data_IF_781678484147
#
_entry.id   IF_781678484147
#
_cell.length_a   1.000
_cell.length_b   1.000
_cell.length_c   1.000
_cell.angle_alpha   90.00
_cell.angle_beta   90.00
_cell.angle_gamma   90.00
#
_symmetry.space_group_name_H-M   'P 1'
#
loop_
_entity.id
_entity.type
_entity.pdbx_description
1 polymer ?
#
# COMPACT_ATOMS: atom_id res chain seq x y z
N UNK A 1 8.29 -47.71 -11.87
CA UNK A 1 7.50 -46.96 -12.37
C UNK A 1 7.72 -45.81 -13.18
N UNK A 2 7.17 -46.25 -14.77
CA UNK A 2 7.65 -45.01 -15.22
C UNK A 2 7.21 -43.79 -14.80
N UNK A 3 7.64 -42.22 -14.24
CA UNK A 3 7.17 -41.34 -14.31
C UNK A 3 7.35 -40.39 -15.67
N UNK A 4 5.86 -40.10 -16.14
CA UNK A 4 5.28 -39.07 -16.68
C UNK A 4 6.52 -38.01 -17.32
N UNK A 5 6.84 -38.10 -18.53
CA UNK A 5 7.84 -36.57 -18.68
C UNK A 5 6.94 -35.39 -19.65
N UNK A 6 5.84 -35.11 -18.29
CA UNK A 6 5.10 -33.84 -18.63
C UNK A 6 5.59 -33.21 -18.01
N UNK A 7 5.91 -31.77 -18.51
CA UNK A 7 6.01 -30.57 -17.28
C UNK A 7 4.91 -29.82 -17.76
N UNK A 8 4.46 -29.65 -16.42
CA UNK A 8 3.24 -28.41 -16.53
C UNK A 8 3.11 -27.62 -17.11
N UNK A 9 2.89 -26.72 -17.47
CA UNK A 9 2.37 -25.58 -18.37
C UNK A 9 1.26 -24.77 -18.89
N UNK A 10 1.21 -23.46 -18.55
CA UNK A 10 -0.09 -22.66 -19.22
C UNK A 10 0.38 -21.95 -20.40
N UNK A 11 -0.49 -22.30 -21.49
CA UNK A 11 -0.18 -21.79 -23.03
C UNK A 11 -0.88 -20.13 -22.81
N UNK A 12 -0.22 -19.12 -22.83
CA UNK A 12 -1.07 -17.69 -23.80
C UNK A 12 -1.21 -18.12 -24.82
N UNK A 13 -2.87 -17.98 -25.29
CA UNK A 13 -3.39 -18.30 -26.52
C UNK A 13 -3.48 -17.60 -27.20
N UNK A 14 -3.95 -16.45 -26.26
CA UNK A 14 -4.77 -14.98 -26.95
C UNK A 14 -4.13 -14.41 -27.87
N UNK A 15 -5.03 -14.52 -29.14
CA UNK A 15 -4.49 -14.08 -30.77
C UNK A 15 -3.44 -15.18 -31.43
N UNK A 16 -2.98 -16.33 -31.21
CA UNK A 16 -2.13 -17.34 -31.31
C UNK A 16 -3.60 -18.28 -32.21
N UNK A 17 -2.26 -18.19 -33.54
CA UNK A 17 -3.17 -19.59 -34.12
C UNK A 17 -3.36 -21.14 -34.02
N UNK A 18 -4.49 -21.28 -33.30
CA UNK A 18 -4.72 -23.11 -32.96
C UNK A 18 -5.34 -23.37 -34.02
N UNK A 19 -4.52 -24.59 -34.48
CA UNK A 19 -5.38 -25.85 -35.48
C UNK A 19 -6.02 -27.21 -34.77
N UNK A 20 -7.39 -27.18 -35.17
CA UNK A 20 -8.30 -28.58 -35.12
C UNK A 20 -8.89 -29.07 -36.32
N UNK A 21 -7.76 -29.99 -35.91
CA UNK A 21 -8.55 -31.02 -36.88
C UNK A 21 -9.53 -32.19 -36.60
N UNK A 22 -10.69 -32.23 -37.17
CA UNK A 22 -12.19 -32.41 -37.06
C UNK A 22 -13.08 -32.08 -36.92
N UNK A 23 -13.91 -32.47 -36.99
CA UNK A 23 -15.78 -31.67 -36.61
C UNK A 23 -16.52 -31.85 -35.78
N UNK A 24 -16.43 -33.55 -35.38
CA UNK A 24 -17.36 -34.83 -34.59
C UNK A 24 -17.48 -33.93 -32.73
N UNK A 25 -17.44 -34.98 -31.98
CA UNK A 25 -18.02 -34.59 -30.58
C UNK A 25 -16.66 -34.59 -29.69
N UNK A 26 -15.81 -34.77 -30.34
CA UNK A 26 -14.42 -35.29 -29.66
C UNK A 26 -13.65 -33.80 -30.09
N UNK A 27 -13.98 -33.64 -31.17
CA UNK A 27 -13.57 -31.84 -31.73
C UNK A 27 -14.18 -30.59 -30.57
N UNK A 28 -15.11 -30.75 -30.96
CA UNK A 28 -16.34 -30.04 -30.03
C UNK A 28 -16.23 -30.22 -28.68
N UNK A 29 -15.85 -30.72 -27.63
CA UNK A 29 -14.93 -30.46 -26.42
C UNK A 29 -13.87 -29.73 -26.48
N UNK A 30 -13.10 -29.90 -27.35
CA UNK A 30 -11.17 -29.30 -27.22
C UNK A 30 -12.10 -28.38 -27.93
N UNK A 31 -12.63 -27.85 -29.06
CA UNK A 31 -13.02 -26.18 -29.18
C UNK A 31 -13.72 -25.56 -28.13
N UNK A 32 -14.90 -26.20 -27.47
CA UNK A 32 -15.16 -25.37 -26.25
C UNK A 32 -14.43 -24.82 -25.50
N UNK A 33 -13.29 -25.77 -24.65
CA UNK A 33 -11.96 -25.44 -23.76
C UNK A 33 -10.97 -24.33 -24.52
N UNK A 34 -11.32 -24.16 -26.04
CA UNK A 34 -10.08 -23.42 -26.73
C UNK A 34 -10.81 -21.85 -26.77
N UNK A 35 -11.99 -21.55 -27.37
CA UNK A 35 -12.43 -20.61 -27.42
C UNK A 35 -12.58 -19.31 -26.33
N UNK A 36 -12.64 -19.31 -25.07
CA UNK A 36 -12.57 -18.39 -23.65
C UNK A 36 -11.16 -18.63 -23.87
N UNK A 37 -10.42 -18.79 -24.33
CA UNK A 37 -8.81 -18.88 -24.44
C UNK A 37 -8.07 -17.12 -25.23
N UNK A 38 -9.18 -17.52 -26.40
CA UNK A 38 -9.13 -16.05 -27.01
C UNK A 38 -8.09 -16.45 -28.15
N UNK A 39 -7.53 -17.76 -28.65
CA UNK A 39 -7.20 -18.10 -29.32
C UNK A 39 -7.62 -17.87 -30.90
N UNK A 40 -7.26 -17.75 -32.24
CA UNK A 40 -7.28 -17.53 -33.56
C UNK A 40 -7.36 -19.12 -33.72
N UNK A 41 -8.72 -19.81 -33.45
CA UNK A 41 -8.90 -21.30 -33.92
C UNK A 41 -9.48 -21.29 -35.24
N UNK A 42 -8.60 -22.80 -36.00
CA UNK A 42 -8.95 -22.78 -37.07
C UNK A 42 -9.85 -24.21 -37.21
N UNK A 43 -11.09 -24.67 -37.76
CA UNK A 43 -11.44 -25.63 -37.58
C UNK A 43 -11.25 -26.73 -38.99
N UNK A 44 -10.35 -27.37 -39.06
CA UNK A 44 -10.73 -27.99 -40.40
C UNK A 44 -11.04 -29.74 -40.48
N UNK A 45 -12.78 -29.57 -41.05
CA UNK A 45 -13.51 -30.74 -41.00
C UNK A 45 -14.40 -30.36 -42.28
N UNK A 46 -14.39 -31.28 -42.85
CA UNK A 46 -15.50 -31.69 -44.21
C UNK A 46 -16.94 -30.78 -43.75
N UNK A 47 -17.64 -31.52 -42.59
CA UNK A 47 -18.28 -31.42 -41.48
C UNK A 47 -18.40 -31.48 -40.32
N UNK A 48 -19.35 -30.45 -39.54
CA UNK A 48 -19.23 -29.97 -38.24
C UNK A 48 -20.04 -30.38 -37.14
N UNK A 49 -20.28 -30.59 -35.94
CA UNK A 49 -20.85 -30.32 -35.15
C UNK A 49 -22.11 -29.64 -34.86
N UNK A 50 -23.29 -29.76 -34.89
CA UNK A 50 -24.18 -28.38 -34.33
C UNK A 50 -23.40 -27.15 -33.27
N UNK A 51 -22.88 -27.39 -32.29
CA UNK A 51 -22.04 -26.83 -31.80
C UNK A 51 -21.08 -26.52 -32.38
N UNK A 52 -20.22 -26.84 -32.65
CA UNK A 52 -19.37 -26.02 -33.79
C UNK A 52 -19.51 -25.30 -35.22
N UNK A 53 -20.63 -25.58 -35.78
CA UNK A 53 -21.67 -25.13 -36.84
C UNK A 53 -21.82 -23.20 -35.97
N UNK A 54 -22.53 -23.81 -34.86
CA UNK A 54 -23.01 -22.13 -34.42
C UNK A 54 -22.29 -21.34 -33.78
N UNK A 55 -20.97 -22.07 -33.06
CA UNK A 55 -19.29 -21.07 -32.80
C UNK A 55 -18.80 -20.32 -34.19
N UNK A 56 -18.94 -21.30 -35.55
CA UNK A 56 -18.41 -20.57 -36.22
C UNK A 56 -19.50 -19.14 -37.35
N UNK A 57 -20.96 -19.93 -37.06
CA UNK A 57 -21.47 -18.65 -37.22
C UNK A 57 -21.59 -17.32 -36.30
N UNK A 58 -21.09 -17.88 -35.33
CA UNK A 58 -20.82 -16.14 -34.14
C UNK A 58 -19.53 -15.80 -34.29
N UNK A 59 -18.60 -16.09 -35.87
CA UNK A 59 -17.36 -15.82 -35.98
C UNK A 59 -16.29 -15.84 -34.55
N UNK A 60 -16.80 -17.10 -33.87
CA UNK A 60 -15.80 -17.71 -32.52
C UNK A 60 -14.49 -18.60 -33.07
N UNK A 61 -14.82 -19.15 -34.02
CA UNK A 61 -13.70 -20.01 -34.70
C UNK A 61 -13.92 -19.56 -36.77
N UNK A 62 -12.86 -20.05 -36.87
CA UNK A 62 -12.68 -20.01 -38.69
C UNK A 62 -12.67 -21.99 -39.37
N UNK A 63 -14.01 -21.79 -39.95
CA UNK A 63 -14.16 -22.81 -40.50
C UNK A 63 -13.38 -23.22 -41.62
N UNK A 64 -12.78 -24.04 -41.93
CA UNK A 64 -12.45 -24.75 -43.16
C UNK A 64 -12.44 -25.92 -43.44
N UNK A 65 -13.65 -25.87 -44.16
CA UNK A 65 -14.78 -27.17 -44.98
C UNK A 65 -14.01 -28.01 -46.00
N UNK A 66 -12.96 -28.70 -45.60
CA UNK A 66 -13.03 -29.83 -46.27
C UNK A 66 -12.15 -30.73 -45.34
N UNK A 67 -11.39 -32.10 -45.68
CA UNK A 67 -10.41 -32.65 -45.34
C UNK A 67 -9.08 -31.99 -45.08
N UNK A 68 -8.01 -32.25 -44.23
CA UNK A 68 -7.06 -32.11 -43.69
C UNK A 68 -6.07 -32.39 -44.98
N UNK A 69 -4.89 -31.50 -45.43
CA UNK A 69 -3.73 -31.74 -46.19
C UNK A 69 -2.49 -30.87 -45.55
N UNK A 70 -1.31 -32.08 -46.07
CA UNK A 70 -0.10 -31.21 -45.87
C UNK A 70 0.08 -29.67 -46.43
N UNK A 71 0.43 -28.81 -45.22
CA UNK A 71 0.67 -27.26 -45.32
C UNK A 71 -0.69 -26.83 -44.17
N UNK A 72 -1.63 -27.53 -43.89
CA UNK A 72 -2.81 -26.37 -43.09
C UNK A 72 -1.96 -26.35 -41.63
N UNK A 73 -1.01 -26.55 -41.42
CA UNK A 73 -0.36 -26.23 -39.95
C UNK A 73 0.57 -25.25 -39.90
N UNK A 74 0.58 -25.12 -41.21
CA UNK A 74 1.77 -23.84 -41.55
C UNK A 74 1.35 -23.12 -40.87
N UNK A 75 2.09 -22.21 -39.75
CA UNK A 75 2.27 -21.24 -38.37
C UNK A 75 1.53 -21.46 -37.37
N UNK A 76 0.35 -22.80 -37.36
CA UNK A 76 0.02 -22.92 -36.23
C UNK A 76 0.91 -22.84 -34.90
N UNK A 77 0.60 -22.35 -33.95
CA UNK A 77 1.08 -22.65 -32.50
C UNK A 77 0.89 -23.76 -31.69
N UNK A 78 -0.47 -24.17 -32.22
CA UNK A 78 -0.87 -25.42 -31.04
C UNK A 78 -1.89 -25.67 -31.71
N UNK A 79 -1.94 -27.20 -31.99
CA UNK A 79 -2.74 -28.59 -32.85
C UNK A 79 -3.26 -29.31 -32.40
N UNK A 80 -4.73 -29.52 -32.55
CA UNK A 80 -5.32 -30.59 -31.97
C UNK A 80 -6.11 -31.56 -33.35
N UNK A 81 -5.53 -32.78 -33.10
CA UNK A 81 -5.95 -33.69 -34.14
C UNK A 81 -7.12 -34.68 -33.43
N UNK A 82 -8.58 -34.59 -33.67
CA UNK A 82 -9.88 -34.74 -32.92
C UNK A 82 -10.50 -35.76 -34.08
N UNK A 83 -9.56 -35.94 -35.16
CA UNK A 83 -10.49 -36.80 -35.80
C UNK A 83 -10.82 -38.75 -35.40
N UNK A 84 -12.08 -39.27 -36.00
CA UNK A 84 -11.71 -40.79 -35.80
C UNK A 84 -11.22 -41.69 -37.30
N UNK A 85 -10.22 -40.68 -37.82
CA UNK A 85 -9.67 -41.38 -39.25
C UNK A 85 -8.07 -40.95 -38.97
N UNK A 86 -7.82 -42.60 -38.56
CA UNK A 86 -6.18 -42.81 -37.56
C UNK A 86 -5.04 -42.13 -38.72
N UNK A 87 -5.33 -42.27 -40.11
CA UNK A 87 -4.33 -42.21 -41.15
C UNK A 87 -4.26 -40.15 -40.93
N UNK A 88 -5.15 -39.48 -41.13
CA UNK A 88 -5.66 -38.10 -40.70
C UNK A 88 -4.57 -37.81 -39.50
N UNK A 89 -5.17 -38.15 -38.03
CA UNK A 89 -4.62 -38.07 -37.33
C UNK A 89 -2.80 -38.53 -37.04
N UNK A 90 -2.56 -39.17 -37.93
CA UNK A 90 -1.11 -39.61 -37.84
C UNK A 90 -0.27 -38.78 -38.72
N UNK A 91 -0.75 -38.43 -40.12
CA UNK A 91 -0.25 -37.36 -41.03
C UNK A 91 -0.69 -36.07 -40.35
N UNK A 92 -1.17 -35.58 -39.72
CA UNK A 92 -1.17 -34.48 -38.47
C UNK A 92 -0.11 -34.22 -37.77
N UNK A 93 -0.17 -35.42 -36.81
CA UNK A 93 1.27 -35.26 -36.19
C UNK A 93 2.72 -35.54 -36.73
N UNK A 94 2.95 -36.34 -38.00
CA UNK A 94 3.71 -35.87 -38.52
C UNK A 94 4.70 -34.78 -39.12
N UNK A 95 3.05 -33.96 -39.30
CA UNK A 95 3.49 -32.63 -39.67
C UNK A 95 3.81 -31.83 -38.67
N UNK A 96 3.03 -31.49 -36.89
CA UNK A 96 3.59 -31.03 -36.44
C UNK A 96 4.79 -31.22 -35.75
N UNK A 97 4.89 -32.61 -35.77
CA UNK A 97 6.73 -32.77 -35.68
C UNK A 97 7.23 -32.32 -36.30
N UNK A 98 7.49 -32.43 -37.52
CA UNK A 98 8.26 -32.23 -38.28
C UNK A 98 8.72 -30.35 -38.53
N UNK A 99 7.55 -29.80 -37.90
CA UNK A 99 7.32 -28.29 -37.85
C UNK A 99 8.20 -27.54 -36.19
N UNK A 100 7.82 -29.08 -35.78
CA UNK A 100 8.27 -28.59 -33.83
C UNK A 100 6.85 -27.84 -33.40
N UNK A 101 5.44 -28.02 -34.00
CA UNK A 101 4.65 -27.56 -33.05
C UNK A 101 4.13 -28.39 -32.04
N UNK A 102 3.53 -28.17 -30.92
CA UNK A 102 3.01 -29.01 -30.00
C UNK A 102 1.58 -29.47 -30.52
N UNK A 103 2.02 -30.94 -30.30
CA UNK A 103 0.22 -31.56 -30.91
C UNK A 103 -0.20 -32.38 -29.78
N UNK A 104 -1.40 -32.45 -29.78
CA UNK A 104 -2.60 -33.34 -28.91
C UNK A 104 -3.26 -34.43 -30.01
N UNK A 105 -3.07 -35.53 -30.16
CA UNK A 105 -3.75 -36.28 -30.55
C UNK A 105 -4.59 -36.56 -30.04
N UNK A 106 -5.78 -36.77 -29.91
CA UNK A 106 -6.93 -37.27 -29.09
C UNK A 106 -7.20 -38.65 -29.23
N UNK A 107 -6.97 -39.52 -27.97
CA UNK A 107 -6.62 -40.68 -27.15
C UNK A 107 -5.99 -41.21 -28.30
N UNK A 108 -4.61 -41.09 -28.66
CA UNK A 108 -3.13 -41.64 -28.99
C UNK A 108 -2.15 -41.17 -28.45
N UNK A 109 -1.41 -41.12 -27.27
CA UNK A 109 -0.88 -40.63 -26.05
C UNK A 109 0.75 -40.91 -26.89
N UNK A 110 0.68 -41.57 -27.67
CA UNK A 110 2.15 -41.41 -28.25
C UNK A 110 2.57 -40.55 -29.10
N UNK A 111 1.12 -40.41 -29.78
CA UNK A 111 1.41 -38.93 -30.42
C UNK A 111 1.04 -37.74 -30.09
N UNK A 112 1.40 -37.58 -28.83
CA UNK A 112 0.68 -36.15 -28.25
C UNK A 112 2.09 -35.91 -27.73
N UNK A 113 2.78 -34.50 -28.52
CA UNK A 113 3.93 -33.96 -27.26
C UNK A 113 3.41 -33.09 -26.52
N UNK A 114 1.98 -32.72 -26.11
CA UNK A 114 1.04 -32.12 -24.54
C UNK A 114 0.30 -33.03 -24.94
N UNK A 115 -0.54 -33.21 -23.60
CA UNK A 115 -1.70 -33.35 -23.08
C UNK A 115 -2.44 -32.42 -22.53
N UNK A 116 -3.77 -32.44 -22.57
CA UNK A 116 -4.61 -31.57 -21.72
C UNK A 116 -5.21 -31.75 -20.67
N UNK A 117 -4.64 -31.68 -19.98
CA UNK A 117 -5.33 -32.14 -18.02
C UNK A 117 -6.63 -32.00 -17.81
N UNK A 118 -7.46 -32.25 -16.57
CA UNK A 118 -8.86 -31.68 -16.24
C UNK A 118 -8.56 -30.64 -15.45
N UNK A 119 -9.37 -29.88 -16.25
CA UNK A 119 -9.06 -28.10 -15.65
C UNK A 119 -9.98 -27.50 -14.98
N UNK A 120 -10.06 -26.65 -13.70
CA UNK A 120 -10.68 -26.26 -13.17
C UNK A 120 -10.67 -24.73 -12.84
N UNK A 121 -11.23 -24.13 -13.45
CA UNK A 121 -11.59 -22.18 -13.26
C UNK A 121 -12.08 -21.70 -12.55
N UNK A 122 -11.83 -20.80 -11.83
CA UNK A 122 -12.45 -19.72 -11.00
C UNK A 122 -12.21 -18.31 -10.85
N UNK A 123 -12.90 -17.69 -11.79
CA UNK A 123 -12.14 -16.25 -11.83
C UNK A 123 -10.75 -16.28 -12.59
N UNK A 124 -9.62 -15.85 -12.03
CA UNK A 124 -8.35 -15.81 -12.01
C UNK A 124 -7.74 -17.54 -11.77
N UNK A 125 -8.02 -17.73 -10.94
CA UNK A 125 -7.76 -19.22 -10.79
C UNK A 125 -7.19 -20.21 -11.38
N UNK A 126 -6.41 -20.96 -12.12
CA UNK A 126 -6.46 -21.54 -12.67
C UNK A 126 -6.18 -23.34 -12.21
N UNK A 127 -6.67 -24.09 -12.21
CA UNK A 127 -6.28 -25.38 -11.70
C UNK A 127 -6.26 -26.56 -12.50
N UNK A 128 -5.28 -27.31 -12.94
CA UNK A 128 -4.73 -28.56 -13.93
C UNK A 128 -4.15 -29.58 -13.21
N UNK A 129 -5.35 -30.72 -13.23
CA UNK A 129 -4.73 -32.40 -13.08
C UNK A 129 -4.65 -32.92 -13.98
N UNK A 130 -3.30 -33.94 -13.69
CA UNK A 130 -2.94 -34.72 -14.90
C UNK A 130 -2.61 -36.02 -13.47
N UNK A 131 -3.29 -37.09 -14.50
CA UNK A 131 -2.72 -38.92 -14.01
C UNK A 131 -1.87 -39.38 -14.96
N UNK A 132 -1.10 -38.32 -16.32
CA UNK A 132 -0.58 -38.61 -17.39
C UNK A 132 -1.01 -39.39 -18.28
N UNK A 133 -2.42 -39.93 -18.45
CA UNK A 133 -2.92 -40.68 -18.83
C UNK A 133 -3.33 -42.19 -18.21
N UNK A 134 -2.91 -42.25 -17.19
CA UNK A 134 -3.04 -43.35 -16.36
C UNK A 134 -4.12 -43.52 -15.54
N UNK A 135 -4.68 -42.98 -14.72
CA UNK A 135 -6.29 -42.77 -14.60
C UNK A 135 -6.62 -41.52 -14.49
N UNK A 136 -7.34 -41.18 -15.67
CA UNK A 136 -8.70 -40.03 -15.91
C UNK A 136 -9.73 -39.54 -15.16
N UNK A 137 -10.23 -40.47 -14.76
CA UNK A 137 -11.36 -40.73 -13.77
C UNK A 137 -10.93 -40.12 -12.38
N UNK A 138 -9.51 -40.48 -11.87
CA UNK A 138 -8.98 -40.08 -10.87
C UNK A 138 -8.77 -38.33 -10.76
N UNK A 139 -8.21 -37.60 -12.16
CA UNK A 139 -8.19 -36.43 -12.58
C UNK A 139 -9.42 -35.79 -12.53
N UNK A 140 -10.79 -35.86 -13.04
CA UNK A 140 -11.97 -35.55 -13.42
C UNK A 140 -12.66 -35.62 -11.44
N UNK A 141 -12.42 -36.60 -10.85
CA UNK A 141 -13.09 -36.57 -9.48
C UNK A 141 -12.10 -35.50 -8.55
N UNK A 142 -10.29 -35.93 -8.23
CA UNK A 142 -9.88 -34.99 -7.78
C UNK A 142 -10.21 -33.20 -7.95
N UNK A 143 -10.08 -33.04 -9.70
CA UNK A 143 -11.03 -31.89 -9.78
C UNK A 143 -12.57 -31.15 -9.72
N UNK A 144 -13.01 -32.29 -9.27
CA UNK A 144 -14.57 -32.00 -8.76
C UNK A 144 -14.61 -31.39 -7.36
N UNK A 145 -13.54 -32.47 -6.59
CA UNK A 145 -13.15 -32.15 -4.96
C UNK A 145 -13.00 -30.69 -5.27
N UNK A 146 -11.92 -29.96 -5.88
CA UNK A 146 -11.42 -28.43 -6.00
C UNK A 146 -12.37 -27.91 -6.46
N UNK A 147 -13.00 -28.28 -7.17
CA UNK A 147 -14.31 -27.01 -7.60
C UNK A 147 -15.56 -26.61 -6.56
N UNK A 148 -15.14 -27.47 -6.07
CA UNK A 148 -16.34 -27.33 -4.56
C UNK A 148 -15.93 -26.10 -3.61
N UNK A 149 -14.48 -26.17 -3.42
CA UNK A 149 -13.17 -25.09 -2.45
C UNK A 149 -13.36 -23.79 -3.39
N UNK A 150 -13.23 -24.35 -4.59
CA UNK A 150 -12.76 -23.00 -5.24
C UNK A 150 -13.52 -22.58 -6.23
N UNK A 151 -14.89 -22.52 -5.87
CA UNK A 151 -15.74 -21.97 -6.50
C UNK A 151 -16.19 -20.63 -7.17
N UNK A 152 -17.26 -19.92 -7.95
CA UNK A 152 -17.27 -18.60 -8.50
C UNK A 152 -16.71 -17.86 -7.12
N UNK A 153 -17.36 -17.42 -5.73
CA UNK A 153 -16.84 -16.78 -5.19
C UNK A 153 -15.53 -16.71 -4.75
N UNK A 154 -14.76 -17.90 -4.93
CA UNK A 154 -13.50 -17.64 -4.75
C UNK A 154 -12.58 -16.89 -5.35
N UNK A 155 -12.86 -16.60 -6.88
CA UNK A 155 -12.46 -16.19 -7.71
C UNK A 155 -12.90 -14.79 -8.14
N UNK A 156 -13.79 -14.61 -7.40
CA UNK A 156 -14.72 -12.80 -7.04
C UNK A 156 -13.55 -12.43 -6.10
N UNK A 157 -12.91 -13.15 -5.09
CA UNK A 157 -12.50 -12.72 -3.82
C UNK A 157 -10.94 -12.66 -4.39
N UNK A 158 -10.44 -13.58 -5.73
CA UNK A 158 -9.05 -13.51 -6.13
C UNK A 158 -9.21 -11.84 -7.20
N UNK A 159 -10.41 -11.38 -7.61
CA UNK A 159 -10.28 -9.93 -8.31
C UNK A 159 -10.48 -9.08 -7.14
N UNK A 160 -10.90 -8.93 -6.11
CA UNK A 160 -10.49 -8.16 -5.03
C UNK A 160 -8.82 -8.05 -4.37
N UNK A 161 -9.04 -8.91 -4.61
CA UNK A 161 -7.29 -8.90 -3.87
C UNK A 161 -6.42 -7.99 -4.99
N UNK A 162 -6.67 -8.54 -6.42
CA UNK A 162 -5.79 -7.56 -8.01
C UNK A 162 -6.20 -6.29 -7.44
N UNK A 163 -7.11 -5.60 -7.02
CA UNK A 163 -7.45 -4.46 -6.95
C UNK A 163 -6.29 -3.60 -6.09
N UNK A 164 -6.00 -4.18 -5.00
CA UNK A 164 -4.72 -3.58 -4.25
C UNK A 164 -3.66 -4.08 -4.25
N UNK A 165 -3.01 -4.73 -5.68
CA UNK A 165 -1.87 -5.01 -6.17
C UNK A 165 -0.70 -4.16 -6.65
N UNK A 166 -1.69 -2.98 -7.28
CA UNK A 166 -1.01 -1.47 -7.00
C UNK A 166 -0.46 -0.51 -6.22
N UNK A 167 -1.39 -0.58 -4.96
CA UNK A 167 -0.79 0.20 -4.08
C UNK A 167 0.30 -0.20 -3.44
N UNK A 168 0.16 -1.64 -2.99
CA UNK A 168 1.10 -2.90 -2.27
C UNK A 168 2.38 -2.41 -2.76
N UNK A 169 2.43 -2.26 -4.47
CA UNK A 169 3.33 -2.22 -5.07
C UNK A 169 4.14 -0.68 -4.74
N UNK A 170 3.34 0.29 -4.60
CA UNK A 170 3.77 1.48 -4.94
C UNK A 170 4.26 2.22 -3.45
N UNK A 171 3.56 1.14 -2.24
CA UNK A 171 3.83 2.37 -0.89
C UNK A 171 4.84 0.94 -0.21
N UNK A 172 4.56 -0.44 -0.52
CA UNK A 172 5.70 -1.50 0.02
C UNK A 172 6.72 -1.52 -0.68
N UNK A 173 8.10 -0.80 -0.32
CA UNK A 173 9.16 -1.06 -1.21
C UNK A 173 9.91 -2.51 -1.49
N UNK A 174 9.73 -3.31 -0.54
CA UNK A 174 10.92 -4.61 -0.95
C UNK A 174 9.71 -5.73 -1.46
N UNK A 175 10.11 -6.84 -1.86
CA UNK A 175 9.49 -7.98 -2.30
C UNK A 175 8.69 -9.00 -1.34
N UNK A 176 9.82 -8.76 -0.04
CA UNK A 176 9.81 -9.61 1.04
C UNK A 176 8.97 -9.04 1.93
N UNK A 177 8.80 -7.60 2.30
CA UNK A 177 7.60 -6.99 2.80
C UNK A 177 6.08 -7.26 2.26
N UNK A 178 6.17 -7.10 1.00
CA UNK A 178 4.62 -7.37 0.04
C UNK A 178 4.81 -8.70 0.07
N UNK A 179 5.18 -10.24 0.24
CA UNK A 179 5.20 -11.25 -0.25
C UNK A 179 4.53 -11.31 1.29
N UNK A 180 5.00 -11.42 2.67
CA UNK A 180 4.72 -11.08 3.95
C UNK A 180 3.22 -10.30 4.37
N UNK A 181 3.24 -9.77 3.70
CA UNK A 181 1.87 -8.95 3.93
C UNK A 181 1.08 -9.58 3.15
N UNK A 182 0.77 -10.16 1.59
CA UNK A 182 0.20 -10.60 1.51
C UNK A 182 -0.47 -12.37 1.68
N UNK A 183 0.43 -12.86 2.50
CA UNK A 183 0.29 -13.98 3.48
C UNK A 183 -0.67 -13.56 4.58
N UNK A 184 -0.45 -12.71 5.67
CA UNK A 184 -1.06 -11.89 6.71
C UNK A 184 -2.14 -11.86 5.71
N UNK A 185 -2.71 -11.33 5.05
CA UNK A 185 -4.09 -11.25 4.26
C UNK A 185 -4.47 -12.47 4.08
N UNK A 186 -3.72 -13.39 3.20
CA UNK A 186 -4.72 -14.83 3.12
C UNK A 186 -4.90 -15.52 4.10
N UNK A 187 -3.96 -15.42 5.48
CA UNK A 187 -3.80 -15.87 6.29
C UNK A 187 -5.22 -15.69 6.97
N UNK A 188 -5.66 -14.76 7.62
CA UNK A 188 -6.30 -14.06 8.49
C UNK A 188 -8.07 -14.23 7.84
N UNK A 189 -7.91 -14.29 7.28
CA UNK A 189 -9.39 -15.30 7.26
C UNK A 189 -10.16 -14.29 5.70
N UNK A 190 -9.52 -13.73 4.79
CA UNK A 190 -10.43 -12.25 4.10
C UNK A 190 -11.07 -13.12 3.18
N UNK A 191 -10.87 -14.17 2.85
CA UNK A 191 -11.91 -15.44 1.91
C UNK A 191 -13.00 -15.29 2.75
N UNK A 192 -13.13 -16.10 3.98
CA UNK A 192 -14.44 -16.18 4.76
C UNK A 192 -15.01 -15.63 5.00
N UNK A 193 -14.25 -13.95 5.33
CA UNK A 193 -15.24 -12.53 5.36
C UNK A 193 -15.91 -12.07 4.65
N UNK A 194 -15.23 -12.19 2.75
CA UNK A 194 -16.00 -12.24 1.83
C UNK A 194 -17.06 -13.22 1.41
N UNK A 195 -16.94 -14.11 1.99
CA UNK A 195 -17.94 -15.64 1.77
C UNK A 195 -19.52 -14.95 2.83
N UNK A 196 -18.83 -14.68 4.08
CA UNK A 196 -20.10 -14.60 5.01
C UNK A 196 -20.69 -12.73 4.88
N UNK A 197 -19.40 -11.77 4.58
CA UNK A 197 -20.42 -10.48 4.97
C UNK A 197 -20.38 -9.76 3.79
N UNK A 198 -19.57 -10.37 2.74
CA UNK A 198 -19.02 -9.69 0.95
C UNK A 198 -18.13 -8.71 1.00
N UNK A 199 -18.11 -8.00 -0.34
CA UNK A 199 -16.81 -7.32 -0.72
C UNK A 199 -16.30 -6.15 0.29
N UNK A 200 -17.36 -5.52 0.98
CA UNK A 200 -17.06 -4.19 1.59
C UNK A 200 -16.59 -4.47 2.81
N UNK A 201 -17.00 -5.78 3.48
CA UNK A 201 -16.57 -6.23 5.02
C UNK A 201 -15.10 -6.34 5.22
N UNK A 202 -14.74 -7.42 3.58
CA UNK A 202 -13.30 -7.72 2.87
C UNK A 202 -12.60 -6.72 2.90
N UNK A 203 -13.11 -6.08 1.95
CA UNK A 203 -12.28 -4.38 1.66
C UNK A 203 -11.16 -3.74 3.05
N UNK A 204 -12.37 -3.45 3.69
CA UNK A 204 -12.13 -3.24 5.34
C UNK A 204 -11.03 -3.65 6.00
N UNK A 205 -10.95 -5.27 5.93
CA UNK A 205 -9.78 -5.76 6.80
C UNK A 205 -8.60 -5.89 5.91
N UNK A 206 -8.61 -5.76 4.37
CA UNK A 206 -7.84 -6.01 3.41
C UNK A 206 -7.21 -4.57 3.84
N UNK A 207 -7.78 -3.29 3.78
CA UNK A 207 -7.45 -1.92 4.17
C UNK A 207 -6.60 -2.04 5.33
N UNK A 208 -6.87 -2.78 6.44
CA UNK A 208 -6.21 -2.77 8.09
C UNK A 208 -5.51 -2.63 7.55
N UNK A 209 -4.83 -4.21 7.08
CA UNK A 209 -3.45 -4.83 6.90
C UNK A 209 -2.17 -4.13 5.93
N UNK A 210 -3.21 -3.60 4.56
CA UNK A 210 -2.32 -2.59 4.24
C UNK A 210 -1.63 -1.54 5.08
N UNK A 211 -2.78 -0.37 5.57
CA UNK A 211 -2.55 0.25 6.16
C UNK A 211 -1.56 0.04 7.50
N UNK A 212 -2.06 -0.60 8.01
CA UNK A 212 -0.90 -1.20 9.01
C UNK A 212 0.94 -1.34 8.05
N UNK A 213 0.95 -1.81 7.67
CA UNK A 213 2.09 -2.43 6.70
C UNK A 213 2.29 -0.68 5.86
N UNK A 214 1.96 0.44 5.49
CA UNK A 214 2.15 1.63 5.62
C UNK A 214 3.01 1.90 6.23
N UNK A 215 2.30 2.39 7.71
CA UNK A 215 2.55 2.71 9.08
C UNK A 215 3.92 1.94 9.13
N UNK A 216 4.32 0.67 9.23
CA UNK A 216 5.82 0.16 9.71
C UNK A 216 6.40 0.33 9.05
N UNK A 217 6.75 0.35 7.78
CA UNK A 217 7.46 1.38 6.41
C UNK A 217 7.69 2.79 6.93
N UNK A 218 6.63 3.59 7.11
CA UNK A 218 6.85 5.21 7.18
C UNK A 218 7.59 5.02 8.67
N UNK A 219 7.32 4.24 9.45
CA UNK A 219 7.92 3.93 10.99
C UNK A 219 9.62 3.85 10.79
N UNK A 220 10.03 3.03 10.16
CA UNK A 220 11.33 2.45 9.90
C UNK A 220 12.14 3.75 9.10
N UNK A 221 11.46 4.06 7.16
CA UNK A 221 12.08 5.63 7.00
C UNK A 221 12.29 6.90 7.60
N UNK A 222 11.38 7.05 8.68
CA UNK A 222 11.41 7.76 9.91
C UNK A 222 12.54 7.47 10.94
N UNK A 223 12.50 6.73 11.65
CA UNK A 223 13.69 6.25 12.12
C UNK A 223 15.54 6.36 11.47
N UNK A 224 15.48 5.88 10.19
CA UNK A 224 16.18 5.80 9.22
C UNK A 224 16.70 7.59 9.03
N UNK A 225 15.81 8.74 8.47
CA UNK A 225 15.75 9.61 8.45
C UNK A 225 16.68 10.27 9.79
N UNK A 226 16.12 10.22 10.93
CA UNK A 226 16.67 10.66 12.41
C UNK A 226 17.91 10.30 12.70
N UNK A 227 18.50 8.96 12.25
CA UNK A 227 19.22 8.43 12.41
C UNK A 227 20.80 9.03 11.38
N UNK A 228 20.09 9.68 10.03
CA UNK A 228 20.88 10.03 9.26
C UNK A 228 21.36 12.02 9.51
N UNK A 229 20.05 12.24 9.71
CA UNK A 229 19.79 13.87 10.69
C UNK A 229 21.23 13.83 11.87
N UNK A 230 21.15 12.92 12.66
CA UNK A 230 21.85 13.07 13.86
C UNK A 230 23.40 12.38 13.52
N UNK A 231 23.47 11.90 13.07
CA UNK A 231 25.00 11.37 12.45
C UNK A 231 25.52 12.53 11.54
N UNK A 232 25.28 13.64 11.15
CA UNK A 232 25.41 14.44 10.61
C UNK A 232 25.49 16.12 11.80
N UNK A 233 25.25 16.19 13.27
CA UNK A 233 24.97 16.66 14.10
C UNK A 233 25.80 16.62 15.35
N UNK A 234 26.19 17.81 15.56
CA UNK A 234 26.84 17.67 16.92
C UNK A 234 26.48 18.26 18.25
N UNK A 235 25.72 19.02 17.87
CA UNK A 235 24.62 19.58 19.42
C UNK A 235 23.00 19.70 18.74
N UNK A 236 22.59 18.63 18.12
CA UNK A 236 21.31 18.89 18.32
C UNK A 236 20.17 18.98 19.22
N UNK A 237 18.90 20.03 19.15
CA UNK A 237 18.04 19.66 19.94
C UNK A 237 16.54 19.29 19.41
N UNK A 238 15.61 19.60 20.11
CA UNK A 238 14.50 18.77 19.80
C UNK A 238 13.07 20.21 20.20
N UNK A 239 12.84 20.59 19.47
CA UNK A 239 11.76 22.08 20.43
C UNK A 239 10.17 20.64 20.78
N UNK A 240 9.54 20.66 21.80
CA UNK A 240 8.45 20.25 21.82
C UNK A 240 7.40 20.63 22.38
N UNK A 241 6.22 20.93 22.16
CA UNK A 241 5.07 21.52 22.55
C UNK A 241 4.29 21.04 23.50
N UNK A 242 4.35 19.74 23.36
CA UNK A 242 3.38 18.67 24.25
C UNK A 242 2.27 18.51 23.63
N UNK A 243 2.45 18.71 22.19
CA UNK A 243 0.90 18.00 21.32
C UNK A 243 1.48 16.56 20.70
N UNK A 244 0.43 16.23 20.64
CA UNK A 244 0.48 14.49 20.44
C UNK A 244 1.56 14.17 19.61
N UNK A 245 1.75 15.16 18.16
CA UNK A 245 2.61 14.93 16.64
C UNK A 245 4.33 15.44 17.53
N UNK A 246 4.30 15.90 18.48
CA UNK A 246 5.31 16.31 19.44
C UNK A 246 5.71 15.18 20.17
N UNK A 247 4.77 14.45 20.50
CA UNK A 247 4.72 13.28 21.69
C UNK A 247 5.60 12.31 20.65
N UNK A 248 4.81 11.61 19.46
CA UNK A 248 5.37 10.93 18.33
C UNK A 248 6.83 10.86 18.01
N UNK A 249 7.12 12.49 17.50
CA UNK A 249 8.36 12.65 17.38
C UNK A 249 9.33 12.30 18.44
N UNK A 250 8.94 12.92 20.38
CA UNK A 250 10.10 12.67 21.25
C UNK A 250 10.02 11.14 21.32
N UNK A 251 9.14 10.36 21.40
CA UNK A 251 8.89 8.78 21.50
C UNK A 251 10.16 7.85 19.93
N UNK A 252 10.16 8.51 18.66
CA UNK A 252 10.83 7.96 18.12
C UNK A 252 12.07 8.99 17.98
N UNK A 253 12.58 9.81 18.73
CA UNK A 253 13.72 10.08 18.50
C UNK A 253 14.37 9.24 19.85
N UNK A 254 13.90 8.83 20.96
CA UNK A 254 14.43 8.23 22.15
C UNK A 254 14.72 6.59 21.44
N UNK A 255 13.82 6.18 20.28
CA UNK A 255 13.91 4.92 19.89
C UNK A 255 15.96 4.54 19.36
N UNK A 256 16.23 5.92 19.04
CA UNK A 256 17.26 6.46 18.23
C UNK A 256 18.73 6.91 19.01
N UNK A 257 18.27 7.96 20.17
CA UNK A 257 18.85 8.15 21.20
C UNK A 257 18.20 9.26 22.07
N UNK A 258 19.10 9.28 23.39
CA UNK A 258 17.94 10.21 24.83
C UNK A 258 18.86 10.99 25.16
N UNK A 259 19.88 11.62 24.57
CA UNK A 259 20.52 12.46 25.16
C UNK A 259 20.25 13.64 24.49
N UNK A 260 19.19 13.85 23.70
CA UNK A 260 18.81 15.29 22.87
C UNK A 260 18.05 16.27 23.67
N UNK A 261 18.76 17.06 24.14
CA UNK A 261 17.91 18.25 24.91
C UNK A 261 16.99 19.02 24.18
N UNK A 262 15.39 18.73 24.77
CA UNK A 262 14.06 18.24 24.74
C UNK A 262 14.26 20.33 25.33
N UNK A 263 13.71 21.36 24.29
CA UNK A 263 13.56 22.66 24.41
C UNK A 263 11.84 22.74 24.53
N UNK A 264 11.88 23.41 25.75
CA UNK A 264 10.00 24.13 26.02
C UNK A 264 9.99 25.14 25.96
N UNK A 265 9.03 25.80 25.12
CA UNK A 265 9.24 27.43 24.93
C UNK A 265 8.39 27.54 26.22
N UNK A 266 8.50 27.92 27.56
CA UNK A 266 7.52 28.80 28.15
C UNK A 266 7.12 29.92 27.88
N UNK A 267 5.72 30.46 27.54
CA UNK A 267 5.25 32.05 27.16
C UNK A 267 4.73 32.13 28.17
N UNK A 268 4.85 31.83 29.81
CA UNK A 268 3.92 32.06 30.39
C UNK A 268 2.74 32.40 30.70
N UNK A 269 1.70 31.94 29.66
CA UNK A 269 0.30 31.95 29.33
C UNK A 269 -0.34 30.30 29.02
N UNK A 270 0.82 29.26 28.81
CA UNK A 270 -0.15 27.80 29.50
C UNK A 270 -0.85 27.74 30.06
N UNK A 271 -1.71 26.71 29.31
CA UNK A 271 -2.25 25.96 30.28
C UNK A 271 -1.63 25.02 31.62
N UNK A 272 -2.30 25.20 32.37
CA UNK A 272 -1.51 24.71 33.79
C UNK A 272 -1.66 23.37 34.03
N UNK A 273 -2.36 22.03 33.06
CA UNK A 273 -2.93 21.63 32.66
C UNK A 273 -1.32 20.93 31.50
N UNK A 274 -1.33 21.66 30.48
CA UNK A 274 0.21 21.98 29.57
C UNK A 274 1.76 21.77 30.52
N UNK A 275 1.51 22.39 31.78
CA UNK A 275 2.73 22.81 32.57
C UNK A 275 2.66 21.42 33.31
N UNK A 276 1.94 20.61 33.99
CA UNK A 276 1.69 19.59 34.55
C UNK A 276 2.01 18.56 34.10
N UNK A 277 1.76 18.01 32.45
CA UNK A 277 1.82 16.93 31.58
C UNK A 277 3.40 17.46 31.16
N UNK A 278 3.72 18.61 30.92
CA UNK A 278 5.43 18.40 30.60
C UNK A 278 6.21 18.21 31.76
N UNK A 279 5.85 18.43 32.73
CA UNK A 279 6.79 17.57 34.47
C UNK A 279 6.75 16.51 34.62
N UNK A 280 5.58 15.98 34.34
CA UNK A 280 5.41 14.25 34.20
C UNK A 280 5.97 13.90 33.25
N UNK A 281 5.73 13.52 31.63
CA UNK A 281 6.60 12.99 30.93
C UNK A 281 7.97 13.69 30.90
N UNK A 282 8.56 14.74 31.40
CA UNK A 282 10.01 14.78 31.50
C UNK A 282 10.19 13.84 32.49
N UNK A 283 10.07 13.71 34.01
CA UNK A 283 10.42 12.84 34.61
C UNK A 283 9.84 11.45 34.85
N UNK A 284 8.57 11.00 34.27
CA UNK A 284 8.41 9.86 33.29
C UNK A 284 9.78 9.32 32.39
N UNK A 285 10.04 9.98 31.42
CA UNK A 285 10.56 9.65 30.24
C UNK A 285 12.13 9.89 30.26
N UNK A 286 12.57 10.69 31.91
CA UNK A 286 13.63 11.33 31.77
C UNK A 286 14.92 12.24 31.07
N UNK A 287 13.88 13.17 30.40
CA UNK A 287 13.99 14.35 29.66
C UNK A 287 15.30 15.20 29.52
N UNK A 288 16.16 15.72 28.94
CA UNK A 288 17.04 16.78 29.06
C UNK A 288 15.78 17.61 29.38
N UNK A 289 15.27 18.12 29.73
CA UNK A 289 14.02 19.48 29.20
C UNK A 289 15.09 20.62 29.70
N UNK A 290 15.18 21.30 28.76
CA UNK A 290 15.65 23.17 29.02
C UNK A 290 14.19 23.96 28.11
N UNK A 291 14.00 24.45 29.62
CA UNK A 291 13.22 25.60 29.41
C UNK A 291 13.24 26.86 29.08
N UNK A 292 12.67 27.75 27.75
CA UNK A 292 13.07 28.83 26.76
C UNK A 292 11.55 29.73 27.66
N UNK A 293 11.93 30.50 28.09
CA UNK A 293 11.48 31.76 28.56
C UNK A 293 11.83 33.23 28.14
N UNK A 294 10.44 34.42 27.96
CA UNK A 294 11.33 35.77 28.10
C UNK A 294 12.10 36.41 29.57
N UNK A 295 12.77 37.35 29.23
CA UNK A 295 13.79 37.73 30.05
C UNK A 295 12.79 38.48 30.85
N UNK A 296 11.72 39.10 30.84
CA UNK A 296 11.01 39.68 31.77
C UNK A 296 9.94 38.72 32.10
N UNK A 297 9.49 38.99 33.45
CA UNK A 297 8.38 38.34 34.06
C UNK A 297 6.99 38.64 33.09
N UNK A 298 5.74 37.93 33.18
CA UNK A 298 4.59 38.13 32.84
C UNK A 298 4.37 39.54 33.33
N UNK A 299 4.13 39.51 34.70
CA UNK A 299 4.03 40.99 35.16
C UNK A 299 4.23 42.00 34.66
N UNK A 300 6.08 42.08 34.89
CA UNK A 300 6.95 43.70 34.19
C UNK A 300 6.47 43.32 32.53
N UNK A 301 6.03 42.48 31.82
CA UNK A 301 5.71 42.59 30.27
C UNK A 301 4.54 43.69 30.47
N UNK A 302 3.42 42.93 30.97
CA UNK A 302 2.31 43.38 30.99
C UNK A 302 1.98 45.41 31.30
N UNK A 303 2.89 45.09 32.44
CA UNK A 303 3.22 46.45 33.34
C UNK A 303 3.35 47.82 32.21
N UNK A 304 4.53 47.02 31.14
CA UNK A 304 5.14 48.44 30.59
C UNK A 304 4.59 47.79 28.97
N UNK A 305 4.33 46.71 28.51
CA UNK A 305 3.46 46.78 27.26
C UNK A 305 1.91 46.35 27.12
N UNK A 306 1.07 46.10 28.05
CA UNK A 306 -0.01 46.03 28.20
C UNK A 306 -0.53 44.48 28.05
N UNK A 307 -1.70 44.00 27.63
CA UNK A 307 -2.07 42.87 27.73
C UNK A 307 -2.07 42.55 26.20
N UNK A 308 -0.71 42.26 25.81
CA UNK A 308 -0.60 42.14 24.18
C UNK A 308 -1.57 41.14 23.49
N UNK A 309 -1.84 39.55 24.07
CA UNK A 309 -2.75 38.61 23.60
C UNK A 309 -4.34 39.15 23.60
N UNK A 310 -4.47 40.34 23.43
CA UNK A 310 -5.65 41.01 23.14
C UNK A 310 -5.60 41.79 22.50
N UNK A 311 -4.90 42.40 22.36
CA UNK A 311 -4.31 43.46 21.05
C UNK A 311 -3.08 43.27 20.35
N UNK A 312 -2.37 42.81 20.16
CA UNK A 312 -0.99 42.39 19.42
C UNK A 312 -0.41 40.93 19.55
N UNK A 313 -1.19 39.87 18.81
CA UNK A 313 -1.00 38.75 19.21
C UNK A 313 0.07 38.32 18.37
N UNK A 314 0.68 39.27 17.66
CA UNK A 314 2.04 38.73 16.39
C UNK A 314 3.34 39.57 17.53
N UNK A 315 3.43 40.33 18.34
CA UNK A 315 4.31 40.89 18.80
C UNK A 315 4.08 40.39 20.36
N UNK A 316 2.78 39.90 20.84
CA UNK A 316 2.87 38.80 21.74
C UNK A 316 3.94 37.47 21.64
N UNK A 317 3.37 36.92 20.26
CA UNK A 317 4.53 35.69 19.89
C UNK A 317 5.80 35.99 19.75
N UNK A 318 5.97 36.63 18.85
CA UNK A 318 7.54 37.54 18.44
C UNK A 318 8.17 37.59 20.01
N UNK A 319 7.89 37.90 21.02
CA UNK A 319 8.72 38.64 22.03
C UNK A 319 8.59 37.13 23.60
N UNK A 320 7.46 36.73 23.24
CA UNK A 320 7.44 35.61 24.67
C UNK A 320 7.68 33.73 23.80
N UNK A 321 7.50 33.73 22.53
CA UNK A 321 7.43 32.66 21.77
C UNK A 321 8.86 32.54 21.02
N UNK A 322 8.65 33.34 19.92
CA UNK A 322 9.65 33.28 18.60
C UNK A 322 11.42 33.47 19.16
N UNK A 323 11.50 34.50 19.88
CA UNK A 323 13.11 34.91 20.09
C UNK A 323 13.00 34.14 21.49
N UNK A 324 12.76 33.66 22.68
CA UNK A 324 13.05 32.89 23.68
C UNK A 324 13.56 31.44 22.80
N UNK A 325 12.74 30.81 22.26
CA UNK A 325 12.89 29.79 21.09
C UNK A 325 14.27 29.83 20.53
N UNK A 326 14.19 30.88 19.59
CA UNK A 326 15.88 31.00 18.92
C UNK A 326 16.88 31.70 19.54
N UNK A 327 16.54 31.78 20.83
CA UNK A 327 17.81 32.24 21.56
C UNK A 327 17.89 30.84 22.39
N UNK A 328 17.32 30.09 22.53
CA UNK A 328 17.64 28.82 23.16
C UNK A 328 18.22 27.67 22.00
N UNK A 329 17.89 27.82 20.80
CA UNK A 329 18.11 27.45 19.80
C UNK A 329 20.05 27.36 19.45
N UNK A 330 20.04 28.46 19.82
CA UNK A 330 21.69 29.46 19.55
C UNK A 330 22.61 28.42 20.07
N UNK A 331 23.68 27.89 19.06
CA UNK A 331 24.42 27.15 19.49
C UNK A 331 24.16 25.74 19.17
N UNK A 332 23.48 25.44 18.87
CA UNK A 332 22.47 23.96 18.37
C UNK A 332 23.22 23.94 16.77
N UNK A 333 23.04 23.23 15.90
CA UNK A 333 23.72 22.97 14.62
C UNK A 333 22.40 21.89 14.06
N UNK A 334 21.64 21.16 14.73
CA UNK A 334 20.22 21.00 14.39
C UNK A 334 19.51 21.12 15.11
N UNK A 335 17.94 21.04 14.70
CA UNK A 335 16.69 21.57 15.18
C UNK A 335 15.33 20.53 14.88
N UNK A 336 15.33 19.62 15.40
CA UNK A 336 14.29 18.64 15.32
C UNK A 336 13.11 19.17 15.50
N UNK A 337 12.08 19.42 14.36
CA UNK A 337 10.40 19.86 14.63
C UNK A 337 9.24 18.65 14.02
N UNK A 338 8.43 18.86 14.99
CA UNK A 338 7.43 17.99 14.56
C UNK A 338 6.32 17.98 14.07
N UNK A 339 6.66 19.08 12.76
CA UNK A 339 5.59 20.39 11.69
C UNK A 339 5.29 19.27 10.57
N UNK A 340 3.92 19.19 10.21
CA UNK A 340 3.72 18.23 9.64
C UNK A 340 3.06 19.28 8.45
N UNK A 341 3.55 18.60 6.83
CA UNK A 341 2.90 19.26 5.68
C UNK A 341 1.15 19.62 5.75
N UNK A 342 0.17 19.14 6.88
CA UNK A 342 -1.08 19.48 6.45
C UNK A 342 -1.29 20.39 7.41
N UNK A 343 -0.52 20.71 7.97
CA UNK A 343 -1.00 21.94 9.38
C UNK A 343 -1.44 22.97 9.14
N UNK A 344 -1.06 23.82 7.67
CA UNK A 344 -1.37 24.94 7.63
C UNK A 344 -0.84 25.14 5.93
N UNK A 345 -1.16 25.85 4.97
CA UNK A 345 -1.10 26.03 3.24
C UNK A 345 0.15 26.77 3.41
N UNK A 346 0.94 27.14 4.28
CA UNK A 346 2.26 27.48 4.73
C UNK A 346 3.71 27.05 4.22
N UNK A 347 3.14 25.69 5.39
CA UNK A 347 3.92 24.14 5.42
C UNK A 347 4.17 23.44 4.27
N UNK A 348 3.07 23.71 3.48
CA UNK A 348 3.09 22.97 2.05
C UNK A 348 4.52 22.76 1.06
N UNK A 349 5.11 24.25 1.52
CA UNK A 349 6.85 24.12 1.10
C UNK A 349 7.66 23.70 1.53
N UNK A 350 7.66 23.16 2.95
CA UNK A 350 8.82 22.70 3.57
C UNK A 350 9.41 21.50 2.71
N UNK A 351 10.82 21.91 2.92
CA UNK A 351 11.59 20.56 2.51
C UNK A 351 11.69 19.49 3.78
N UNK A 352 12.13 18.47 3.73
CA UNK A 352 12.34 17.68 5.08
C UNK A 352 13.17 18.00 5.82
N UNK A 353 14.59 18.64 5.44
CA UNK A 353 15.83 19.54 5.64
C UNK A 353 16.11 20.51 5.27
N UNK A 354 16.02 21.86 5.55
CA UNK A 354 16.61 22.70 5.32
C UNK A 354 17.29 23.87 6.10
N UNK A 355 18.27 24.81 6.29
CA UNK A 355 18.66 25.81 6.31
C UNK A 355 17.26 26.80 7.01
N UNK A 356 17.77 27.61 8.43
CA UNK A 356 16.78 27.82 9.15
C UNK A 356 17.32 28.96 9.42
N UNK A 357 16.95 30.52 9.33
CA UNK A 357 17.20 32.01 9.74
C UNK A 357 16.92 31.87 11.16
N UNK A 358 17.66 32.10 12.27
CA UNK A 358 17.24 32.47 13.57
C UNK A 358 17.19 33.93 13.85
N UNK A 359 15.91 34.41 14.54
CA UNK A 359 15.80 35.89 14.81
C UNK A 359 16.97 36.46 15.19
N UNK A 360 17.81 35.86 15.68
CA UNK A 360 18.88 36.42 16.83
C UNK A 360 20.15 36.40 15.29
N UNK A 361 20.10 36.08 14.39
CA UNK A 361 21.13 36.16 13.41
C UNK A 361 22.01 34.86 12.91
N UNK A 362 21.59 33.87 13.79
CA UNK A 362 22.27 32.73 13.46
C UNK A 362 21.24 31.83 12.32
N UNK A 363 21.99 30.92 11.95
CA UNK A 363 21.41 29.71 10.90
C UNK A 363 21.73 28.47 11.27
N UNK A 364 20.20 27.73 11.40
CA UNK A 364 20.17 26.43 12.05
C UNK A 364 19.86 25.34 11.17
N UNK A 365 20.46 24.23 10.95
CA UNK A 365 19.46 23.29 10.05
C UNK A 365 18.49 22.86 10.77
N UNK A 366 16.73 22.89 10.47
CA UNK A 366 16.42 22.20 10.97
C UNK A 366 15.45 21.13 10.18
N UNK A 367 14.81 20.09 10.51
CA UNK A 367 15.12 18.86 10.10
C UNK A 367 13.43 18.68 10.58
N UNK A 368 12.39 17.72 9.82
CA UNK A 368 10.93 17.78 10.37
C UNK A 368 10.79 16.42 10.04
N UNK A 369 11.16 15.16 10.61
CA UNK A 369 11.04 14.24 10.43
C UNK A 369 9.49 13.21 10.31
N UNK A 370 8.58 13.90 10.58
CA UNK A 370 7.14 14.00 10.43
C UNK A 370 6.75 14.82 9.61
N UNK A 371 7.18 15.30 8.84
CA UNK A 371 6.56 16.02 7.68
C UNK A 371 5.75 15.60 6.89
N UNK A 372 5.63 14.03 6.34
CA UNK A 372 4.42 13.75 5.40
C UNK A 372 3.86 12.79 5.79
N UNK A 373 3.64 12.32 7.34
CA UNK A 373 3.31 11.95 8.33
C UNK A 373 1.42 12.83 8.38
N UNK A 374 0.62 11.75 8.12
CA UNK A 374 -1.11 11.90 8.08
C UNK A 374 -1.17 12.25 10.03
N UNK A 375 -2.57 13.02 9.76
CA UNK A 375 -2.80 12.72 11.58
C UNK A 375 -3.74 11.65 11.62
N UNK A 376 -3.85 10.65 11.28
CA UNK A 376 -4.76 8.98 11.55
C UNK A 376 -3.34 8.20 11.65
N UNK A 377 -1.85 8.90 10.66
CA UNK A 377 -0.94 8.01 11.19
C UNK A 377 -0.17 8.38 12.46
N UNK A 378 0.03 9.22 13.10
CA UNK A 378 -0.01 10.12 14.31
C UNK A 378 -0.69 9.36 14.95
N UNK A 379 -2.07 9.39 15.36
CA UNK A 379 -3.01 8.65 16.48
C UNK A 379 -2.65 7.49 16.18
N UNK A 380 -2.68 6.44 14.87
CA UNK A 380 -2.09 4.89 15.12
C UNK A 380 -1.31 4.58 15.97
N UNK A 381 0.04 5.26 15.53
CA UNK A 381 1.39 5.26 16.32
C UNK A 381 1.44 5.66 17.24
N UNK A 382 0.64 6.42 18.02
CA UNK A 382 0.34 6.60 19.12
C UNK A 382 -0.51 6.04 19.92
N UNK A 383 -1.53 5.75 20.04
CA UNK A 383 -2.40 3.88 20.36
C UNK A 383 -1.68 2.70 20.15
N UNK A 384 -0.92 2.71 19.02
CA UNK A 384 0.00 1.56 18.71
C UNK A 384 1.30 1.33 20.02
N UNK A 385 1.98 2.08 20.56
CA UNK A 385 3.01 2.77 21.35
C UNK A 385 2.55 3.53 22.53
N UNK A 386 0.97 3.35 23.07
CA UNK A 386 0.37 3.83 24.39
C UNK A 386 1.12 5.09 24.79
N UNK A 387 1.60 5.81 23.75
CA UNK A 387 1.57 7.27 24.13
C UNK A 387 1.15 7.85 24.60
N UNK A 388 1.12 8.90 25.54
CA UNK A 388 0.37 9.72 26.39
C UNK A 388 -0.21 10.90 25.92
N UNK A 389 -1.31 11.47 25.97
CA UNK A 389 -1.82 11.99 25.26
C UNK A 389 -1.94 13.68 26.26
N UNK A 390 -2.05 14.46 25.95
CA UNK A 390 -2.44 15.61 27.04
C UNK A 390 -3.91 15.61 26.98
N UNK A 391 -4.17 16.23 28.76
CA UNK A 391 -5.29 15.62 28.81
C UNK A 391 -6.55 17.02 28.25
N UNK A 392 -6.04 18.09 28.03
CA UNK A 392 -6.73 18.83 27.05
C UNK A 392 -7.43 18.32 25.71
N UNK A 393 -7.04 17.27 24.51
CA UNK A 393 -7.80 16.45 23.83
C UNK A 393 -9.02 15.85 24.36
N UNK A 394 -9.14 15.40 25.49
CA UNK A 394 -10.48 14.89 25.73
C UNK A 394 -11.36 16.21 26.46
N UNK A 395 -10.93 17.34 26.40
CA UNK A 395 -11.55 18.27 26.69
C UNK A 395 -12.26 19.16 25.51
N UNK A 396 -11.64 18.16 23.91
CA UNK A 396 -12.51 18.92 22.85
C UNK A 396 -11.42 19.84 21.94
N UNK A 397 -9.68 19.98 22.57
CA UNK A 397 -9.18 20.73 21.99
C UNK A 397 -8.18 19.59 21.00
N UNK A 398 -8.49 19.93 20.02
CA UNK A 398 -7.45 19.82 18.65
C UNK A 398 -6.08 20.69 18.20
N UNK A 399 -5.94 21.77 18.83
CA UNK A 399 -4.17 21.96 18.92
C UNK A 399 -4.45 22.59 19.75
N UNK A 400 -3.29 22.28 20.97
CA UNK A 400 -2.78 23.57 22.51
C UNK A 400 -2.04 24.01 22.19
N UNK A 401 -2.34 25.48 22.67
CA UNK A 401 -1.40 26.88 22.34
C UNK A 401 -1.17 27.15 23.67
N UNK A 402 -0.96 28.59 23.82
CA UNK A 402 -1.62 29.56 24.96
C UNK A 402 -3.17 29.69 25.06
N UNK A 403 -3.47 29.28 26.35
CA UNK A 403 -4.51 29.45 26.96
C UNK A 403 -5.22 30.47 26.05
N UNK A 404 -4.74 31.94 26.36
CA UNK A 404 -5.70 33.15 25.80
C UNK A 404 -6.07 33.07 24.29
N UNK A 405 -5.21 32.12 23.39
CA UNK A 405 -5.50 32.29 22.08
C UNK A 405 -5.44 30.51 21.74
N UNK A 406 -6.02 29.42 22.73
CA UNK A 406 -6.51 28.47 22.05
C UNK A 406 -8.20 28.23 22.55
N UNK A 407 -8.99 27.72 21.75
CA UNK A 407 -10.65 27.40 22.43
C UNK A 407 -10.51 25.82 21.96
N UNK A 408 -11.66 25.08 22.09
CA UNK A 408 -11.81 23.68 22.14
C UNK A 408 -12.36 23.84 20.47
N UNK A 409 -12.91 22.65 19.56
CA UNK A 409 -13.41 22.83 18.31
C UNK A 409 -14.00 21.74 18.43
N UNK A 410 -15.20 21.90 17.29
CA UNK A 410 -16.09 20.93 17.51
C UNK A 410 -17.04 21.22 16.23
N UNK A 411 -16.72 20.41 15.45
CA UNK A 411 -17.41 19.54 14.01
C UNK A 411 -16.42 20.52 12.48
N UNK A 412 -15.14 20.41 12.92
CA UNK A 412 -14.16 21.06 11.48
C UNK A 412 -13.02 19.67 11.24
N UNK A 413 -13.05 19.69 10.33
CA UNK A 413 -11.44 19.47 10.16
C UNK A 413 -10.00 19.94 9.73
N UNK A 414 -10.20 21.24 10.35
CA UNK A 414 -8.99 21.86 10.33
C UNK A 414 -8.77 21.48 11.95
N UNK A 415 -7.26 20.88 12.29
CA UNK A 415 -6.74 20.63 13.38
C UNK A 415 -6.23 21.95 14.66
N UNK A 416 -6.41 22.80 13.53
CA UNK A 416 -5.70 24.33 13.81
C UNK A 416 -6.91 25.69 14.41
N UNK A 417 -8.40 24.90 14.04
CA UNK A 417 -9.47 26.09 14.21
C UNK A 417 -9.69 27.09 14.83
N UNK A 418 -9.20 26.35 16.02
CA UNK A 418 -9.15 26.55 17.49
C UNK A 418 -7.96 27.89 18.20
N UNK A 419 -7.46 27.79 17.34
CA UNK A 419 -5.96 29.03 17.31
C UNK A 419 -6.14 30.66 17.00
N UNK A 420 -6.18 31.43 17.79
CA UNK A 420 -5.99 33.03 17.52
C UNK A 420 -7.69 33.40 16.89
N UNK A 421 -8.80 32.64 17.56
CA UNK A 421 -10.32 32.86 17.11
C UNK A 421 -10.61 32.63 15.67
N UNK A 422 -9.06 32.11 14.86
CA UNK A 422 -8.90 32.51 13.35
C UNK A 422 -8.80 33.64 12.44
N UNK A 423 -8.02 34.62 13.18
CA UNK A 423 -7.47 35.92 12.85
C UNK A 423 -5.84 35.70 12.22
N UNK A 424 -5.68 34.20 12.69
CA UNK A 424 -4.49 34.26 12.41
C UNK A 424 -3.81 32.33 11.82
N UNK A 425 -3.04 32.48 11.42
CA UNK A 425 -2.71 31.20 10.76
C UNK A 425 -1.18 30.65 11.61
N UNK A 426 -0.09 31.08 11.43
CA UNK A 426 0.94 30.76 12.18
C UNK A 426 1.87 31.77 13.47
N UNK A 427 2.34 31.18 14.09
CA UNK A 427 2.87 31.94 15.43
C UNK A 427 4.25 32.55 15.01
N UNK A 428 4.79 32.42 14.00
CA UNK A 428 5.99 32.92 13.42
C UNK A 428 7.15 31.37 13.70
N UNK A 429 7.48 30.96 15.05
CA UNK A 429 8.38 30.14 15.32
C UNK A 429 8.82 29.00 14.44
N UNK A 430 7.95 28.59 13.29
CA UNK A 430 8.45 27.80 12.00
C UNK A 430 8.28 28.22 10.66
N UNK A 431 8.59 29.64 10.91
CA UNK A 431 7.84 30.77 9.37
C UNK A 431 9.83 31.19 9.47
N UNK A 432 10.58 31.34 8.64
CA UNK A 432 11.76 32.11 8.33
C UNK A 432 11.61 33.39 8.01
N UNK A 433 11.89 34.52 8.66
CA UNK A 433 11.57 35.53 8.71
C UNK A 433 11.90 35.93 7.28
N UNK A 434 10.75 36.66 6.29
CA UNK A 434 11.16 37.18 5.44
C UNK A 434 12.66 38.65 5.35
N UNK A 435 13.40 37.86 4.57
CA UNK A 435 14.93 39.87 5.15
C UNK A 435 14.26 40.97 4.84
#
# INVERSE_FOLDING_TARGET
MTIPHYYPVLFNLEGRRVVVVGGGDVATEKVEQLVPTGASLFVIAPDLSPTISNLAAGGAIHWVARRYRPGDLLGAYLVVAATNEPDTNAAVWEEAEMRSIPVNSVDDIPHCSYIVPSVHRSGPLTIAISSGGTAPTVAVRARQALAERYDEKHGEYLYLLNEYRERVKANIPTFEERRDLWYRIVDDGVEDIYRREGEEAASAHIETHITAAEDEVSVEQTLDYIRAELALAKRPAMTLGMQLGGMVLLHLLRKVRTDVPVIFVDTGYHFPETIAFRDEITREWGLDLRVASAQDSLEEHESKRGVLHLVDTISCCALRKVLPAHEALEGHDLWLSSVRRTQTAERKVFAPSQDFALETGGTIRRASPLLDWTWDAIERYAEANSIPRHPLYAAGYTSIGCAPCTSPTFGTDDDRAGRWNGERVECGLNVAVAP
#
